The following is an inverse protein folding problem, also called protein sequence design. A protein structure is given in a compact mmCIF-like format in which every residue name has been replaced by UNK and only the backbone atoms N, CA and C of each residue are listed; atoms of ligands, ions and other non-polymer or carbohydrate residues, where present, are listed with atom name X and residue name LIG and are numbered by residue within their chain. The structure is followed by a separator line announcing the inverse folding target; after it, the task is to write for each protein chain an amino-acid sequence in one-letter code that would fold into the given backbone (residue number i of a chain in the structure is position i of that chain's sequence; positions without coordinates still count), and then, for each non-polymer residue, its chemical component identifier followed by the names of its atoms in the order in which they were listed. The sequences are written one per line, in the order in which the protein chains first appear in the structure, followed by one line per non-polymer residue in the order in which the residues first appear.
data_IF_113187740784
#
_entry.id   IF_113187740784
#
_cell.length_a   1.000
_cell.length_b   1.000
_cell.length_c   1.000
_cell.angle_alpha   90.00
_cell.angle_beta   90.00
_cell.angle_gamma   90.00
#
_symmetry.space_group_name_H-M   'P 1'
#
loop_
_entity.id
_entity.type
_entity.pdbx_description
1 polymer ?
#
# COMPACT_ATOMS: atom_id res chain seq x y z
N UNK A 1 8.33 13.07 -12.11
CA UNK A 1 9.10 12.04 -12.01
C UNK A 1 8.69 11.82 -10.08
N UNK A 2 8.35 11.14 -10.39
CA UNK A 2 8.01 9.89 -9.38
C UNK A 2 9.23 9.29 -8.74
N UNK A 3 9.62 10.12 -7.59
CA UNK A 3 10.77 9.73 -6.83
C UNK A 3 10.62 8.30 -6.09
N UNK A 4 10.81 6.89 -6.48
CA UNK A 4 10.35 5.63 -5.79
C UNK A 4 11.24 5.45 -4.49
N UNK A 5 12.73 6.34 -4.64
CA UNK A 5 13.46 6.46 -3.64
C UNK A 5 13.13 6.87 -2.41
N UNK A 6 11.81 7.24 -2.03
CA UNK A 6 11.42 7.87 -1.09
C UNK A 6 10.73 7.18 -0.09
N UNK A 7 9.87 5.95 -0.92
CA UNK A 7 9.35 4.87 -0.72
C UNK A 7 10.22 3.66 0.29
N UNK A 8 11.08 3.53 -0.07
CA UNK A 8 12.12 2.89 0.52
C UNK A 8 12.42 3.13 2.25
N UNK A 9 10.84 3.05 3.14
CA UNK A 9 11.16 3.35 4.10
C UNK A 9 9.76 4.08 4.96
N UNK A 10 9.16 4.91 3.99
CA UNK A 10 7.81 4.85 4.07
C UNK A 10 6.70 4.03 4.90
N UNK A 11 6.35 4.77 6.38
CA UNK A 11 5.52 3.41 7.07
C UNK A 11 4.12 3.04 5.50
N UNK A 12 3.82 2.09 5.76
CA UNK A 12 2.37 1.59 5.09
C UNK A 12 1.63 2.13 5.31
N UNK A 13 0.70 3.06 6.01
CA UNK A 13 0.08 3.99 5.71
C UNK A 13 0.50 5.04 5.04
N UNK A 14 2.00 5.48 4.71
CA UNK A 14 1.75 6.69 3.17
C UNK A 14 1.30 5.60 2.48
N UNK A 15 1.78 4.30 2.47
CA UNK A 15 1.96 3.65 0.94
C UNK A 15 0.05 3.40 0.64
N UNK A 16 -0.47 3.10 1.67
CA UNK A 16 -1.90 2.94 1.60
C UNK A 16 -2.60 4.10 1.78
N UNK A 17 -2.13 5.11 1.76
CA UNK A 17 -2.85 6.73 1.67
C UNK A 17 -2.81 7.23 0.33
N UNK A 18 -1.29 7.04 0.06
CA UNK A 18 -0.79 7.13 -1.32
C UNK A 18 -1.68 6.46 -2.57
N UNK A 19 -1.88 5.24 -2.36
CA UNK A 19 -2.63 4.05 -3.17
C UNK A 19 -4.02 5.09 -3.51
N UNK A 20 -4.49 5.66 -2.01
CA UNK A 20 -5.73 5.84 -2.21
C UNK A 20 -6.19 6.77 -2.36
N UNK A 21 -5.46 7.92 -2.48
CA UNK A 21 -5.43 9.25 -3.03
C UNK A 21 -4.96 9.59 -4.46
N UNK A 22 -4.24 8.62 -5.23
CA UNK A 22 -4.29 8.69 -6.03
C UNK A 22 -5.81 7.38 -6.93
N UNK A 23 -5.89 6.75 -6.41
CA UNK A 23 -7.34 5.59 -6.36
C UNK A 23 -6.18 5.03 -7.39
N UNK A 24 -4.78 4.68 -7.65
CA UNK A 24 -4.67 3.88 -8.24
C UNK A 24 -3.56 3.06 -7.22
N UNK A 25 -2.76 1.44 -7.68
CA UNK A 25 -2.24 0.89 -6.93
C UNK A 25 -0.77 0.83 -7.74
N UNK A 26 0.06 1.93 -7.87
CA UNK A 26 1.33 1.87 -8.86
C UNK A 26 2.01 0.77 -8.38
N UNK A 27 2.79 0.15 -9.38
CA UNK A 27 3.50 -0.59 -9.25
C UNK A 27 4.24 -1.20 -7.95
N UNK A 28 5.18 0.00 -8.07
CA UNK A 28 6.18 0.43 -6.63
C UNK A 28 5.43 0.03 -5.30
N UNK A 29 4.15 0.54 -5.30
CA UNK A 29 3.50 0.76 -4.05
C UNK A 29 3.05 -1.07 -3.83
N UNK A 30 2.41 -1.52 -4.65
CA UNK A 30 1.99 -2.80 -4.76
C UNK A 30 3.27 -4.20 -4.12
N UNK A 31 4.53 -3.78 -4.89
CA UNK A 31 5.62 -3.85 -4.27
C UNK A 31 6.29 -3.99 -3.28
N UNK A 32 5.99 -3.13 -2.59
CA UNK A 32 6.12 -2.45 -1.05
C UNK A 32 5.14 -3.04 0.11
N UNK A 33 3.81 -2.93 -0.26
CA UNK A 33 2.67 -3.63 0.03
C UNK A 33 3.15 -5.38 0.79
N UNK A 34 3.39 -5.64 -0.26
CA UNK A 34 3.42 -7.66 -0.91
C UNK A 34 4.69 -7.18 -0.11
N UNK A 35 6.06 -6.80 0.53
CA UNK A 35 7.18 -7.41 0.98
C UNK A 35 6.56 -6.97 2.55
N UNK A 36 5.56 -5.90 2.86
CA UNK A 36 4.80 -5.89 4.04
C UNK A 36 3.99 -7.64 4.36
N UNK A 37 3.19 -7.75 3.39
CA UNK A 37 2.59 -9.22 3.41
C UNK A 37 3.25 -9.81 3.73
N UNK A 38 4.48 -10.60 3.06
CA UNK A 38 5.53 -11.11 3.17
C UNK A 38 6.49 -11.68 4.60
N UNK A 39 6.12 -10.37 5.26
CA UNK A 39 6.14 -10.52 6.59
C UNK A 39 5.84 -11.05 7.79
N UNK A 40 6.58 -12.47 8.44
CA UNK A 40 5.81 -12.90 9.61
C UNK A 40 5.48 -11.89 10.36
N UNK A 41 5.98 -11.20 10.51
CA UNK A 41 5.34 -10.38 12.10
C UNK A 41 4.99 -8.81 11.66
N UNK A 42 3.53 -8.77 11.00
CA UNK A 42 2.81 -7.31 11.29
C UNK A 42 2.19 -7.07 11.94
N UNK A 43 2.85 -5.89 12.61
CA UNK A 43 2.64 -5.40 13.56
C UNK A 43 0.60 -4.99 13.37
N UNK A 44 -0.46 -4.83 14.72
CA UNK A 44 -1.64 -4.59 14.42
C UNK A 44 -2.00 -3.08 13.76
N UNK A 45 -1.61 -2.07 13.26
CA UNK A 45 -1.72 -0.71 12.41
C UNK A 45 -1.27 -1.34 10.81
N UNK A 46 -0.25 -2.33 10.56
CA UNK A 46 0.12 -2.43 9.70
C UNK A 46 -0.97 -3.68 8.98
N UNK A 47 -1.52 -4.11 10.40
CA UNK A 47 -2.81 -5.86 9.19
C UNK A 47 -4.20 -4.38 8.99
N UNK A 48 -4.07 -3.77 9.72
CA UNK A 48 -4.83 -2.54 9.97
C UNK A 48 -5.00 -1.72 8.31
N UNK A 49 -4.02 -1.35 7.93
CA UNK A 49 -3.53 -0.46 6.66
C UNK A 49 -3.85 -1.73 5.61
N UNK A 50 -3.33 -3.27 5.54
CA UNK A 50 -3.54 -4.11 4.89
C UNK A 50 -5.25 -4.07 4.36
N UNK A 51 -5.77 -4.36 5.33
CA UNK A 51 -7.01 -4.77 5.27
C UNK A 51 -8.14 -3.10 4.53
N UNK A 52 -7.26 -1.88 5.18
CA UNK A 52 -8.28 -0.51 4.35
C UNK A 52 -7.78 -0.67 2.98
N UNK A 53 -6.85 -1.24 2.47
CA UNK A 53 -6.19 -1.14 1.37
C UNK A 53 -6.72 -2.05 0.26
N UNK A 54 -7.15 -3.31 0.87
CA UNK A 54 -8.17 -4.68 0.27
C UNK A 54 -9.32 -4.14 -0.09
N UNK A 55 -10.10 -3.70 1.03
CA UNK A 55 -11.26 -3.34 0.69
C UNK A 55 -11.32 -2.50 -0.49
N UNK A 56 -10.12 -1.23 0.01
CA UNK A 56 -10.67 0.12 -1.14
C UNK A 56 -10.46 -0.90 -2.55
N UNK A 57 -9.80 -1.85 -2.83
CA UNK A 57 -9.43 -2.86 -4.43
C UNK A 57 -10.72 -3.24 -4.33
N UNK A 58 -11.13 -3.86 -3.46
CA UNK A 58 -12.33 -4.34 -3.37
C UNK A 58 -13.67 -3.98 -3.44
N UNK A 59 -13.45 -2.93 -3.64
CA UNK A 59 -15.02 -1.33 -3.75
C UNK A 59 -14.94 -1.01 -4.84
N UNK A 60 -13.17 -1.34 -5.54
CA UNK A 60 -13.03 -0.74 -6.72
C UNK A 60 -13.13 0.90 -6.84
N UNK A 61 -12.43 1.22 -5.52
CA UNK A 61 -12.21 2.90 -5.73
C UNK A 61 -10.50 3.21 -5.68
N UNK A 62 -9.45 1.61 -5.79
CA UNK A 62 -8.73 1.51 -6.17
C UNK A 62 -8.10 0.73 -7.10
N UNK A 63 -7.82 1.16 -8.17
CA UNK A 63 -7.84 0.45 -9.41
C UNK A 63 -6.22 -0.42 -9.65
N UNK A 64 -6.03 -1.65 -9.82
CA UNK A 64 -4.10 -2.23 -9.72
C UNK A 64 -4.25 -2.20 -11.42
N UNK A 65 -3.43 -1.21 -11.69
CA UNK A 65 -2.72 -1.02 -12.86
C UNK A 65 -1.80 -1.39 -13.54
#
# INVERSE_FOLDING_TARGET
MFNTTQLIGADLEVLVRTALLNKELSPGVAIAIESYRAKSELTATEKRQLEILDRAISDGCIVTV
#
